data_IF_270380694209
#
_entry.id   IF_270380694209
#
_cell.length_a   1.000
_cell.length_b   1.000
_cell.length_c   1.000
_cell.angle_alpha   90.00
_cell.angle_beta   90.00
_cell.angle_gamma   90.00
#
_symmetry.space_group_name_H-M   'P 1'
#
loop_
_entity.id
_entity.type
_entity.pdbx_description
1 polymer ?
#
# COMPACT_ATOMS: atom_id res chain seq x y z
N UNK A 1 10.44 8.72 18.15
CA UNK A 1 11.44 7.76 16.63
C UNK A 1 9.87 8.46 15.84
N UNK A 2 10.34 8.68 14.55
CA UNK A 2 9.08 8.30 13.55
C UNK A 2 8.85 6.93 13.64
N UNK A 3 7.36 6.48 13.65
CA UNK A 3 7.09 5.01 12.62
C UNK A 3 7.68 4.95 11.42
N UNK A 4 8.40 3.89 11.08
CA UNK A 4 8.96 3.51 10.01
C UNK A 4 8.01 2.27 9.07
N UNK A 5 7.25 2.62 7.64
CA UNK A 5 6.90 1.36 7.41
C UNK A 5 7.51 1.08 5.96
N UNK A 6 7.55 -0.06 5.17
CA UNK A 6 7.87 -0.57 3.69
C UNK A 6 6.68 -1.37 3.64
N UNK A 7 6.62 -1.01 2.15
CA UNK A 7 5.70 -1.42 1.37
C UNK A 7 6.15 -1.57 -0.42
N UNK A 8 5.01 -2.21 -0.80
CA UNK A 8 5.25 -2.61 -2.39
C UNK A 8 3.81 -1.90 -3.23
N UNK A 9 4.90 -1.40 -3.93
CA UNK A 9 3.92 -1.10 -5.01
C UNK A 9 3.51 -2.10 -6.71
N UNK A 10 2.69 -2.79 -6.62
CA UNK A 10 2.32 -3.96 -7.53
C UNK A 10 2.05 -2.91 -8.96
N UNK A 11 2.34 -3.07 -10.08
CA UNK A 11 2.12 -2.83 -10.73
C UNK A 11 1.94 -3.89 -12.58
N UNK A 12 0.90 -3.15 -13.63
CA UNK A 12 1.16 -3.38 -14.64
C UNK A 12 0.90 -2.86 -15.85
N UNK A 13 1.43 -3.35 -17.31
CA UNK A 13 1.05 -2.40 -18.22
C UNK A 13 0.16 -3.44 -19.31
N UNK A 14 -1.20 -2.38 -19.34
CA UNK A 14 -2.42 -3.07 -19.84
C UNK A 14 -3.26 -1.90 -20.42
N UNK A 15 -2.49 -1.54 -21.73
CA UNK A 15 -3.62 -0.69 -22.16
C UNK A 15 -3.09 0.97 -21.75
N UNK A 16 -1.91 0.98 -20.69
CA UNK A 16 -1.26 2.11 -19.82
C UNK A 16 -0.84 1.40 -18.68
N UNK A 17 -0.67 2.36 -17.79
CA UNK A 17 -0.01 2.19 -16.61
C UNK A 17 -1.02 1.69 -15.77
N UNK A 18 -1.43 0.41 -15.14
CA UNK A 18 -1.85 0.19 -13.97
C UNK A 18 -1.21 -0.20 -12.77
N UNK A 19 -1.94 0.23 -11.35
CA UNK A 19 -1.25 -0.24 -10.45
C UNK A 19 -2.27 -0.36 -9.20
N UNK A 20 -1.73 -1.43 -8.34
CA UNK A 20 -2.69 -2.06 -7.27
C UNK A 20 -2.76 -1.55 -5.44
N UNK A 21 -3.66 -0.93 -5.14
CA UNK A 21 -4.23 -0.14 -3.99
C UNK A 21 -5.04 -0.87 -3.12
N UNK A 22 -4.79 -0.71 -1.74
CA UNK A 22 -5.49 -1.12 -0.68
C UNK A 22 -6.35 -0.28 0.03
N UNK A 23 -7.47 -0.34 0.24
CA UNK A 23 -8.35 0.64 0.77
C UNK A 23 -8.70 -0.09 2.49
N UNK A 24 -7.72 0.77 3.83
CA UNK A 24 -8.19 0.43 5.11
C UNK A 24 -9.58 0.46 5.28
N UNK A 25 -9.68 -0.42 6.17
CA UNK A 25 -10.90 -0.77 6.42
C UNK A 25 -11.20 -0.71 7.69
N UNK A 26 -12.74 -0.19 8.01
CA UNK A 26 -13.25 0.36 9.48
C UNK A 26 -13.88 1.66 9.29
N UNK A 27 -14.71 2.35 10.25
CA UNK A 27 -15.19 3.49 10.00
C UNK A 27 -15.14 4.88 9.55
N UNK A 28 -13.09 4.70 9.90
CA UNK A 28 -12.81 6.20 9.97
C UNK A 28 -12.54 6.63 8.41
N UNK A 29 -12.98 5.24 7.07
CA UNK A 29 -12.39 5.21 5.65
C UNK A 29 -13.76 5.07 5.02
N UNK A 30 -14.24 4.11 5.69
CA UNK A 30 -15.62 3.25 5.04
C UNK A 30 -16.67 4.02 4.76
N UNK A 31 -16.58 5.52 4.25
CA UNK A 31 -17.26 6.58 3.66
C UNK A 31 -15.96 7.77 2.54
N UNK A 32 -14.90 7.51 2.30
CA UNK A 32 -13.90 8.31 2.13
C UNK A 32 -13.55 6.81 0.88
N UNK A 33 -13.27 7.69 -0.30
CA UNK A 33 -12.51 7.03 -1.61
C UNK A 33 -11.15 7.51 -2.02
N UNK A 34 -11.62 9.56 -2.20
CA UNK A 34 -10.27 9.88 -2.91
C UNK A 34 -9.48 9.86 -1.84
N UNK A 35 -8.11 9.86 -1.79
CA UNK A 35 -7.44 10.16 -0.56
C UNK A 35 -7.20 9.67 1.02
N UNK A 36 -7.79 8.07 0.26
CA UNK A 36 -7.89 7.09 1.56
C UNK A 36 -7.51 5.66 0.65
N UNK A 37 -6.87 5.48 -0.01
CA UNK A 37 -6.20 4.38 -0.55
C UNK A 37 -4.77 4.41 0.00
N UNK A 38 -4.25 3.68 0.28
CA UNK A 38 -2.57 3.44 0.42
C UNK A 38 -1.92 2.06 -0.80
N UNK A 39 -0.26 2.37 -0.62
CA UNK A 39 0.18 1.29 -0.74
C UNK A 39 0.08 -0.17 0.40
N UNK A 40 0.27 -1.78 -0.07
CA UNK A 40 0.36 -2.59 0.50
C UNK A 40 1.25 -1.87 1.96
N UNK A 41 1.17 -2.40 3.04
CA UNK A 41 2.82 -2.04 3.86
C UNK A 41 2.63 -2.14 5.20
N UNK A 42 3.28 -2.49 5.91
CA UNK A 42 3.45 -2.59 7.39
C UNK A 42 4.61 -1.94 8.06
N UNK A 43 4.44 -2.34 9.48
CA UNK A 43 5.89 -1.77 10.58
C UNK A 43 7.15 -2.61 10.45
N UNK A 44 8.47 -2.28 10.22
CA UNK A 44 9.58 -2.61 10.15
C UNK A 44 9.91 -2.92 10.98
N UNK A 45 10.18 -4.34 11.29
CA UNK A 45 10.60 -4.65 13.00
C UNK A 45 11.97 -4.42 13.09
N UNK A 46 12.18 -4.66 13.93
CA UNK A 46 13.90 -4.32 15.22
C UNK A 46 15.03 -5.01 14.30
N UNK A 47 15.96 -4.26 13.58
CA UNK A 47 16.69 -5.30 12.79
C UNK A 47 16.26 -5.66 11.72
N UNK A 48 15.60 -5.66 11.39
CA UNK A 48 14.50 -6.24 9.91
C UNK A 48 15.19 -4.97 8.66
N UNK A 49 15.70 -5.73 7.25
CA UNK A 49 15.92 -4.68 6.46
C UNK A 49 14.35 -4.13 5.70
N UNK A 50 14.60 -3.05 5.32
CA UNK A 50 13.79 -2.25 4.90
C UNK A 50 12.77 -2.98 3.59
N UNK A 51 13.68 -3.95 2.83
CA UNK A 51 13.17 -4.42 1.68
C UNK A 51 12.56 -5.55 1.90
N UNK A 52 13.07 -6.36 3.05
CA UNK A 52 12.28 -7.82 3.32
C UNK A 52 11.02 -7.23 3.83
N UNK A 53 10.49 -6.52 5.05
CA UNK A 53 9.69 -6.09 5.84
C UNK A 53 9.16 -6.07 4.17
N UNK A 54 9.35 -5.17 3.32
CA UNK A 54 8.39 -5.05 2.13
C UNK A 54 7.38 -6.26 1.48
N UNK A 55 8.33 -6.91 1.18
CA UNK A 55 8.08 -8.35 0.12
C UNK A 55 7.35 -8.97 1.43
N UNK A 56 7.54 -9.20 3.32
CA UNK A 56 6.85 -9.98 3.89
C UNK A 56 5.07 -9.21 4.32
N UNK A 57 5.27 -8.16 4.06
CA UNK A 57 3.99 -7.58 4.53
C UNK A 57 2.97 -7.62 3.27
N UNK A 58 3.34 -7.35 1.89
CA UNK A 58 2.55 -7.63 0.79
C UNK A 58 1.92 -9.08 1.20
N UNK A 59 3.16 -9.95 1.17
CA UNK A 59 2.98 -11.33 1.28
C UNK A 59 1.67 -11.89 2.41
N UNK A 60 1.80 -11.34 3.70
CA UNK A 60 0.68 -10.73 4.64
C UNK A 60 -0.59 -10.57 4.21
N UNK A 61 -0.40 -9.07 3.84
CA UNK A 61 -1.77 -8.68 3.27
C UNK A 61 -2.61 -9.04 2.13
N UNK A 62 -1.75 -9.33 1.17
CA UNK A 62 -2.37 -9.56 -0.09
C UNK A 62 -2.52 -11.23 -0.26
N UNK A 63 -1.36 -12.20 0.12
CA UNK A 63 -1.74 -13.11 0.09
C UNK A 63 -0.26 -14.19 -1.28
N UNK A 64 -0.18 -12.76 -2.01
CA UNK A 64 0.70 -13.33 -3.11
C UNK A 64 2.15 -12.70 -2.56
N UNK A 65 2.74 -13.91 -3.18
CA UNK A 65 4.97 -13.70 -2.99
C UNK A 65 4.80 -12.98 -3.85
N UNK A 66 5.08 -11.52 -3.60
CA UNK A 66 6.39 -10.83 -4.50
C UNK A 66 7.63 -11.38 -5.01
N UNK A 67 7.37 -11.14 -6.38
CA UNK A 67 8.57 -11.90 -7.62
C UNK A 67 8.98 -10.93 -8.35
N UNK A 68 10.25 -11.27 -8.98
CA UNK A 68 10.67 -10.51 -10.31
C UNK A 68 11.52 -9.62 -9.83
N UNK A 69 11.51 -8.47 -10.77
CA UNK A 69 12.50 -7.23 -10.33
C UNK A 69 11.79 -5.94 -9.72
N UNK A 70 12.93 -5.81 -8.96
CA UNK A 70 12.11 -4.73 -8.01
C UNK A 70 12.85 -3.26 -8.03
N UNK A 71 11.80 -2.33 -8.22
CA UNK A 71 12.00 -0.88 -8.64
C UNK A 71 12.25 0.28 -7.66
N UNK A 72 13.01 0.64 -6.76
CA UNK A 72 13.35 1.48 -5.74
C UNK A 72 12.41 2.91 -5.69
N UNK A 73 11.35 2.86 -5.35
CA UNK A 73 10.48 4.62 -5.13
C UNK A 73 10.80 5.54 -4.15
N UNK A 74 11.96 5.32 -3.77
CA UNK A 74 12.82 6.16 -2.21
C UNK A 74 11.51 6.07 -1.08
N UNK A 75 11.44 7.17 -0.48
CA UNK A 75 10.61 7.43 0.80
C UNK A 75 9.08 8.45 0.64
N UNK A 76 8.79 8.20 1.79
CA UNK A 76 8.22 9.62 1.85
C UNK A 76 7.15 9.91 3.18
N UNK A 77 7.50 10.72 4.10
CA UNK A 77 6.91 11.03 5.03
C UNK A 77 5.33 11.67 5.29
N UNK A 78 4.52 11.11 5.81
CA UNK A 78 2.81 11.32 6.17
C UNK A 78 2.94 12.58 7.33
N UNK A 79 1.35 12.90 7.15
CA UNK A 79 1.28 13.63 7.47
C UNK A 79 1.20 13.41 9.67
N UNK A 80 1.05 11.48 9.76
CA UNK A 80 1.17 11.25 11.02
C UNK A 80 3.11 11.79 11.54
N UNK A 81 4.08 11.91 10.73
CA UNK A 81 5.44 11.85 10.78
C UNK A 81 5.95 10.61 10.45
N UNK A 82 4.46 9.48 9.99
CA UNK A 82 5.32 7.80 9.84
C UNK A 82 6.25 8.23 8.04
N UNK A 83 7.10 7.44 8.27
CA UNK A 83 8.28 7.50 6.84
C UNK A 83 7.74 6.10 6.37
N UNK A 84 7.57 5.68 4.92
CA UNK A 84 7.23 5.15 4.77
C UNK A 84 8.32 4.85 2.88
N UNK A 85 8.69 3.54 3.33
CA UNK A 85 9.95 3.34 2.33
C UNK A 85 9.06 2.33 1.32
N UNK A 86 9.27 2.78 -0.16
CA UNK A 86 8.46 2.12 -1.04
C UNK A 86 9.78 1.19 -2.61
N UNK A 87 9.00 -0.22 -2.61
CA UNK A 87 9.71 -0.40 -4.26
C UNK A 87 8.34 -0.54 -5.14
N UNK A 88 8.58 -0.73 -5.96
CA UNK A 88 7.81 -1.19 -7.36
C UNK A 88 7.80 -2.63 -7.73
N UNK A 89 6.81 -3.66 -8.19
CA UNK A 89 7.39 -4.48 -9.13
C UNK A 89 6.22 -5.31 -10.13
N UNK A 90 6.58 -5.59 -11.19
CA UNK A 90 5.52 -6.22 -12.30
C UNK A 90 5.25 -7.35 -11.70
N UNK A 91 3.42 -7.36 -12.42
CA UNK A 91 2.99 -8.69 -11.80
C UNK A 91 1.26 -8.27 -12.55
N UNK A 92 1.27 -9.44 -13.87
CA UNK A 92 0.29 -9.00 -14.60
C UNK A 92 -1.32 -10.24 -13.76
N UNK A 93 -0.62 -10.62 -12.53
CA UNK A 93 -1.79 -11.85 -11.81
C UNK A 93 -2.80 -10.62 -11.20
N UNK A 94 -4.37 -10.48 -10.83
CA UNK A 94 -4.83 -9.87 -10.18
C UNK A 94 -5.26 -10.50 -8.91
N UNK A 95 -4.31 -10.02 -7.86
CA UNK A 95 -4.78 -10.74 -6.64
C UNK A 95 -6.38 -10.30 -5.99
N UNK A 96 -6.46 -11.81 -5.31
CA UNK A 96 -7.52 -11.33 -4.55
C UNK A 96 -7.26 -11.41 -3.17
N UNK A 97 -7.76 -10.76 -2.31
CA UNK A 97 -7.70 -10.69 -0.94
C UNK A 97 -7.63 -11.71 -0.49
N UNK A 98 -6.36 -12.18 -0.25
CA UNK A 98 -6.40 -13.99 0.76
C UNK A 98 -6.93 -14.23 2.42
N UNK A 99 -6.21 -12.96 2.91
CA UNK A 99 -6.12 -12.39 4.18
C UNK A 99 -7.50 -11.46 4.88
N UNK A 100 -8.11 -11.70 5.53
CA UNK A 100 -8.83 -10.47 6.21
C UNK A 100 -7.49 -10.45 7.35
N UNK A 101 -6.84 -10.26 7.71
CA UNK A 101 -5.98 -9.44 9.33
C UNK A 101 -7.10 -8.03 9.61
N UNK A 102 -7.69 -8.36 10.85
CA UNK A 102 -8.30 -7.62 11.67
C UNK A 102 -7.43 -6.78 13.06
N UNK A 103 -7.78 -5.62 12.96
CA UNK A 103 -7.47 -4.83 13.76
C UNK A 103 -7.90 -4.33 15.20
N UNK A 104 -7.86 -4.14 15.78
CA UNK A 104 -8.81 -4.09 17.03
C UNK A 104 -8.45 -2.28 17.01
N UNK A 105 -8.87 -1.22 16.80
CA UNK A 105 -9.13 0.16 16.84
C UNK A 105 -10.30 0.78 18.27
N UNK A 106 -9.87 1.97 18.80
CA UNK A 106 -10.78 2.37 19.53
C UNK A 106 -11.57 3.23 18.63
N UNK A 107 -13.03 3.14 18.72
CA UNK A 107 -13.94 3.92 17.85
C UNK A 107 -14.97 4.74 19.03
N UNK A 108 -15.02 5.67 19.23
CA UNK A 108 -16.11 6.85 19.99
C UNK A 108 -16.10 5.81 21.50
N UNK A 109 -14.55 5.15 22.27
CA UNK A 109 -14.72 4.88 23.59
C UNK A 109 -14.81 3.36 23.42
N UNK A 110 -14.78 2.93 21.96
CA UNK A 110 -15.03 1.64 22.59
C UNK A 110 -14.12 0.39 21.76
N UNK A 111 -13.60 -0.23 21.75
CA UNK A 111 -12.38 -1.26 21.24
C UNK A 111 -13.83 -1.80 20.57
N UNK A 112 -13.50 -1.74 18.96
CA UNK A 112 -13.76 -3.07 17.88
C UNK A 112 -13.16 -3.53 17.13
N UNK A 113 -13.40 -4.74 16.59
CA UNK A 113 -12.37 -5.24 15.61
C UNK A 113 -13.07 -5.37 13.94
N UNK A 114 -12.14 -4.29 13.23
CA UNK A 114 -12.14 -3.99 12.31
C UNK A 114 -11.22 -4.84 11.07
N UNK A 115 -11.11 -5.40 9.83
CA UNK A 115 -10.61 -5.40 8.95
C UNK A 115 -9.75 -4.55 8.66
N UNK A 116 -8.21 -5.14 8.37
CA UNK A 116 -7.43 -3.70 7.85
C UNK A 116 -7.36 -3.38 6.86
N UNK A 117 -7.69 -4.13 6.02
CA UNK A 117 -8.04 -3.70 4.18
C UNK A 117 -9.42 -4.24 4.21
N UNK A 118 -10.40 -3.59 3.69
CA UNK A 118 -11.37 -3.69 3.51
C UNK A 118 -11.43 -4.17 1.34
N UNK A 119 -10.61 -3.67 0.81
CA UNK A 119 -10.70 -3.33 -0.70
C UNK A 119 -9.34 -3.42 -0.47
N UNK A 120 -9.44 -4.09 -2.20
CA UNK A 120 -7.74 -3.57 -3.00
C UNK A 120 -7.70 -3.99 -4.38
N UNK A 121 -7.57 -3.18 -5.30
CA UNK A 121 -7.59 -3.42 -6.74
C UNK A 121 -6.79 -2.64 -7.45
N UNK A 122 -6.48 -2.82 -8.68
CA UNK A 122 -5.80 -2.15 -9.77
C UNK A 122 -6.45 -0.84 -10.23
N UNK A 123 -6.31 0.40 -10.24
CA UNK A 123 -6.16 1.75 -10.91
C UNK A 123 -5.81 1.99 -11.92
N UNK A 124 -6.32 2.40 -12.95
CA UNK A 124 -5.61 3.03 -14.11
C UNK A 124 -4.26 4.76 -13.64
N UNK A 125 -3.52 4.93 -13.71
CA UNK A 125 -2.09 5.73 -13.00
C UNK A 125 -3.36 7.05 -12.80
N UNK A 126 -3.91 7.46 -13.59
CA UNK A 126 -4.88 8.93 -12.96
C UNK A 126 -5.80 8.80 -11.82
N UNK A 127 -6.08 7.36 -11.72
CA UNK A 127 -7.40 7.18 -10.70
C UNK A 127 -7.12 6.98 -9.57
N UNK A 128 -5.48 6.43 -9.88
CA UNK A 128 -4.46 5.80 -8.73
C UNK A 128 -4.31 7.12 -8.00
N UNK A 129 -3.83 8.18 -8.62
CA UNK A 129 -3.55 9.53 -8.07
C UNK A 129 -4.58 10.55 -7.90
N UNK A 130 -5.57 10.46 -7.70
CA UNK A 130 -6.54 10.70 -6.90
C UNK A 130 -7.06 9.97 -5.63
N UNK A 131 -7.12 8.77 -5.66
CA UNK A 131 -7.39 7.10 -4.78
C UNK A 131 -6.48 7.92 -3.68
N UNK A 132 -5.27 7.67 -3.89
CA UNK A 132 -3.91 7.68 -2.99
C UNK A 132 -3.84 8.69 -1.82
N UNK A 133 -3.62 8.31 -1.01
CA UNK A 133 -2.52 9.11 0.13
C UNK A 133 -2.40 10.67 -0.33
N UNK A 134 -1.95 11.60 0.03
CA UNK A 134 -1.48 12.28 -0.90
C UNK A 134 0.08 12.09 -0.53
N UNK A 135 0.43 12.14 0.62
CA UNK A 135 1.70 11.47 0.75
C UNK A 135 2.48 10.40 -0.39
N UNK A 136 1.93 9.51 -0.55
CA UNK A 136 2.07 8.30 -1.44
C UNK A 136 2.09 8.74 -2.52
N UNK A 137 1.82 10.02 -3.63
CA UNK A 137 1.38 10.26 -4.79
C UNK A 137 2.77 10.58 -5.46
N UNK A 138 3.76 10.64 -4.63
CA UNK A 138 4.90 11.21 -5.23
C UNK A 138 5.42 9.52 -5.93
N UNK A 139 5.13 8.48 -4.90
CA UNK A 139 5.49 6.60 -5.53
C UNK A 139 5.10 6.44 -6.75
N UNK A 140 3.46 7.21 -7.15
CA UNK A 140 3.23 6.90 -8.29
C UNK A 140 3.63 7.70 -9.32
N UNK A 141 4.20 8.98 -9.34
CA UNK A 141 4.80 10.26 -10.19
C UNK A 141 6.19 9.61 -10.61
N UNK A 142 7.20 8.87 -9.32
CA UNK A 142 7.97 8.34 -9.80
C UNK A 142 8.05 6.47 -10.28
N UNK A 143 7.20 6.31 -10.32
CA UNK A 143 6.73 4.70 -10.97
C UNK A 143 6.38 5.58 -12.49
N UNK A 144 5.84 6.01 -12.67
CA UNK A 144 5.45 6.75 -14.17
C UNK A 144 6.86 7.05 -14.74
N UNK A 145 7.58 7.62 -14.15
CA UNK A 145 9.07 8.45 -14.66
C UNK A 145 9.96 6.87 -15.06
N UNK A 146 9.80 6.40 -14.26
CA UNK A 146 10.74 4.99 -14.65
C UNK A 146 10.23 3.84 -15.18
N UNK A 147 8.91 3.66 -16.04
CA UNK A 147 8.32 2.73 -16.72
C UNK A 147 7.68 3.14 -17.88
N UNK A 148 7.55 4.39 -18.39
CA UNK A 148 7.30 4.81 -19.66
C UNK A 148 8.10 5.14 -20.75
#
# INVERSE_FOLDING_TARGET
MPKVSSGLLMFKINNGLEVFLAHPGGPFWEKKDESSWTIPKGEVNENEDLFEAAKREFEEEIGMKPEGDFIPLDSVEQKSGKIVHAWAFRNDSTPVLLRQNFITIDFKGKKIKIPEIDKAQFFSINEAKKKILPAQKKFLEKLEELVD
#
